data_IF_804598706298
#
_entry.id   IF_804598706298
#
_cell.length_a   1.000
_cell.length_b   1.000
_cell.length_c   1.000
_cell.angle_alpha   90.00
_cell.angle_beta   90.00
_cell.angle_gamma   90.00
#
_symmetry.space_group_name_H-M   'P 1'
#
loop_
_entity.id
_entity.type
_entity.pdbx_description
1 polymer ?
#
# COMPACT_ATOMS: atom_id res chain seq x y z
N UNK A 1 8.97 2.40 -2.13
CA UNK A 1 9.92 1.31 -2.36
C UNK A 1 9.11 0.64 -3.49
N UNK A 2 9.30 -0.30 -4.16
CA UNK A 2 9.38 -1.61 -5.04
C UNK A 2 8.50 -2.56 -4.50
N UNK A 3 6.96 -2.97 -3.90
CA UNK A 3 6.88 -4.05 -2.72
C UNK A 3 5.71 -5.16 -3.61
N UNK A 4 6.39 -4.97 -5.10
CA UNK A 4 5.76 -6.39 -5.97
C UNK A 4 5.65 -7.62 -5.42
N UNK A 5 7.17 -7.98 -4.39
CA UNK A 5 7.50 -9.50 -4.05
C UNK A 5 6.25 -9.51 -2.78
N UNK A 6 6.32 -8.28 -1.96
CA UNK A 6 5.44 -8.44 -0.56
C UNK A 6 4.52 -8.00 -0.59
N UNK A 7 3.60 -7.12 -1.90
CA UNK A 7 2.35 -6.80 -1.91
C UNK A 7 1.00 -7.77 -0.84
N UNK A 8 1.00 -9.29 -1.45
CA UNK A 8 0.18 -10.09 -0.82
C UNK A 8 0.31 -10.11 0.59
N UNK A 9 1.46 -10.43 1.40
CA UNK A 9 1.65 -10.85 2.83
C UNK A 9 0.67 -9.04 3.45
N UNK A 10 1.80 -7.94 2.73
CA UNK A 10 0.71 -6.70 3.30
C UNK A 10 -0.51 -6.87 3.62
N UNK A 11 -1.33 -7.00 2.38
CA UNK A 11 -2.90 -7.23 2.74
C UNK A 11 -3.31 -8.25 3.04
N UNK A 12 -2.57 -9.04 3.51
CA UNK A 12 -3.13 -10.59 4.34
C UNK A 12 -2.53 -9.85 5.78
N UNK A 13 -1.67 -9.10 6.00
CA UNK A 13 -0.80 -8.71 7.46
C UNK A 13 -2.39 -7.54 7.49
N UNK A 14 -2.70 -6.74 7.04
CA UNK A 14 -3.86 -5.57 6.98
C UNK A 14 -5.18 -6.09 6.88
N UNK A 15 -5.44 -7.40 6.86
CA UNK A 15 -6.74 -7.97 6.79
C UNK A 15 -7.07 -8.62 8.27
N UNK A 16 -5.85 -8.93 8.86
CA UNK A 16 -6.33 -9.56 10.38
C UNK A 16 -6.50 -8.64 11.22
N UNK A 17 -6.67 -6.70 10.81
CA UNK A 17 -7.29 -5.76 11.70
C UNK A 17 -9.01 -5.34 11.22
N UNK A 18 -9.58 -6.41 11.42
CA UNK A 18 -10.91 -6.28 10.81
C UNK A 18 -11.99 -5.15 11.27
N UNK A 19 -11.68 -4.76 12.52
CA UNK A 19 -12.22 -4.11 13.13
C UNK A 19 -11.69 -2.68 12.35
N UNK A 20 -11.15 -2.35 11.82
CA UNK A 20 -10.15 -1.11 11.65
C UNK A 20 -10.28 -0.99 9.74
N UNK A 21 -11.09 -2.27 9.10
CA UNK A 21 -11.38 -2.04 7.87
C UNK A 21 -12.53 -1.82 7.45
N UNK A 22 -12.43 -1.03 6.58
CA UNK A 22 -14.28 -0.88 6.09
C UNK A 22 -14.06 -1.93 4.73
N UNK A 23 -15.41 -2.27 4.23
CA UNK A 23 -15.54 -2.54 2.80
C UNK A 23 -15.02 -1.61 1.89
N UNK A 24 -14.77 -2.44 0.67
CA UNK A 24 -14.27 -1.36 -0.58
C UNK A 24 -16.04 -0.48 -1.04
N UNK A 25 -15.38 0.83 -0.83
CA UNK A 25 -15.01 1.41 -1.29
C UNK A 25 -13.84 2.86 -0.32
N UNK A 26 -14.27 2.03 0.96
CA UNK A 26 -13.35 2.64 1.99
C UNK A 26 -11.44 3.04 2.08
N UNK A 27 -11.47 4.47 2.40
CA UNK A 27 -9.90 4.18 1.94
C UNK A 27 -8.79 3.17 3.10
N UNK A 28 -9.46 2.74 3.89
CA UNK A 28 -8.84 1.76 4.89
C UNK A 28 -9.20 0.48 4.23
N UNK A 29 -10.23 0.00 3.29
CA UNK A 29 -10.25 -1.26 2.24
C UNK A 29 -9.30 -1.85 2.11
N UNK A 30 -9.01 -3.22 1.74
CA UNK A 30 -7.75 -3.96 1.49
C UNK A 30 -8.15 -3.93 -0.20
N UNK A 31 -8.92 -3.58 -0.39
CA UNK A 31 -9.42 -3.28 -2.36
C UNK A 31 -8.56 -1.77 -2.83
N UNK A 32 -8.73 -0.71 -1.72
CA UNK A 32 -8.29 0.91 -1.39
C UNK A 32 -6.98 0.51 -1.61
N UNK A 33 -6.31 -0.24 -0.59
CA UNK A 33 -4.97 -0.61 -0.19
C UNK A 33 -4.30 -1.30 -1.67
N UNK A 34 -4.87 -1.91 -2.46
CA UNK A 34 -4.11 -2.43 -3.37
C UNK A 34 -4.28 -1.72 -4.42
N UNK A 35 -5.04 -0.84 -4.70
CA UNK A 35 -5.40 -0.17 -5.83
C UNK A 35 -4.07 1.49 -5.65
N UNK A 36 -4.06 1.51 -4.63
CA UNK A 36 -3.18 2.66 -4.41
C UNK A 36 -1.58 2.90 -3.94
N UNK A 37 -1.50 1.18 -4.05
CA UNK A 37 -0.36 0.30 -4.22
C UNK A 37 0.33 -0.10 -6.08
N UNK A 38 -1.02 -0.21 -6.48
CA UNK A 38 -0.61 -0.43 -8.35
C UNK A 38 -0.37 1.29 -8.89
N UNK A 39 -1.50 1.91 -8.26
CA UNK A 39 -1.45 4.02 -8.51
C UNK A 39 0.29 4.00 -8.67
N UNK A 40 1.04 4.02 -7.12
CA UNK A 40 2.55 4.06 -7.17
C UNK A 40 3.47 3.45 -8.00
N UNK A 41 2.96 2.24 -7.78
CA UNK A 41 3.80 1.57 -8.59
C UNK A 41 4.06 1.75 -9.95
N UNK A 42 3.09 2.02 -10.73
CA UNK A 42 2.78 2.76 -12.16
C UNK A 42 3.09 3.65 -12.56
N UNK A 43 3.32 4.88 -11.57
CA UNK A 43 4.41 6.33 -11.86
C UNK A 43 5.85 5.90 -12.16
N UNK A 44 6.30 4.67 -11.25
CA UNK A 44 7.62 4.09 -11.12
C UNK A 44 7.94 3.06 -12.02
N UNK A 45 7.17 2.58 -12.84
CA UNK A 45 7.49 1.62 -13.47
C UNK A 45 7.73 0.21 -12.56
N UNK A 46 6.89 0.07 -11.60
CA UNK A 46 6.93 -1.59 -10.97
C UNK A 46 5.31 -1.79 -10.97
N UNK A 47 5.09 -2.98 -10.23
CA UNK A 47 3.95 -3.61 -9.95
C UNK A 47 3.27 -3.30 -9.07
N UNK A 48 4.23 -2.58 -7.91
CA UNK A 48 3.55 -2.50 -6.81
C UNK A 48 4.53 -1.43 -5.84
N UNK A 49 3.90 -0.06 -5.24
CA UNK A 49 5.11 0.50 -4.61
C UNK A 49 4.23 0.95 -3.17
N UNK A 50 5.05 1.21 -2.55
CA UNK A 50 5.23 2.63 -1.13
C UNK A 50 5.99 3.61 -1.29
N UNK A 51 5.52 4.70 -0.80
CA UNK A 51 5.82 6.19 -0.86
C UNK A 51 5.68 6.69 0.02
N UNK A 52 6.85 7.28 0.28
CA UNK A 52 7.54 8.04 1.77
C UNK A 52 7.63 9.21 1.36
N UNK A 53 7.32 10.16 2.42
CA UNK A 53 8.05 11.48 2.57
C UNK A 53 9.03 11.75 3.82
N UNK A 54 10.36 12.50 3.02
CA UNK A 54 11.22 12.95 3.84
C UNK A 54 10.99 14.11 4.53
N UNK A 55 10.66 14.14 5.89
CA UNK A 55 10.95 15.26 6.40
C UNK A 55 12.14 16.10 6.65
N UNK A 56 12.79 15.42 7.07
CA UNK A 56 14.46 15.71 7.39
C UNK A 56 16.08 14.82 7.16
N UNK A 57 16.66 15.39 6.36
CA UNK A 57 17.77 14.98 6.05
C UNK A 57 18.99 15.08 7.13
N UNK A 58 19.55 14.44 8.09
CA UNK A 58 21.17 15.01 8.61
C UNK A 58 22.12 14.46 8.29
N UNK A 59 23.16 15.63 8.13
CA UNK A 59 24.64 15.32 6.91
C UNK A 59 25.37 15.24 7.96
#
# INVERSE_FOLDING_TARGET
>A
ENITETLEQKLVAMDIFKSQLGEFQDPRSVGALEALAKFRGSTICVKAAEAFVLIREIR
#
